data_IF_120127847463
#
_entry.id   IF_120127847463
#
_cell.length_a   1.000
_cell.length_b   1.000
_cell.length_c   1.000
_cell.angle_alpha   90.00
_cell.angle_beta   90.00
_cell.angle_gamma   90.00
#
_symmetry.space_group_name_H-M   'P 1'
#
loop_
_entity.id
_entity.type
_entity.pdbx_description
1 polymer ?
#
# COMPACT_ATOMS: atom_id res chain seq x y z
N UNK A 1 13.68 -14.44 14.82
CA UNK A 1 13.71 -13.82 13.77
C UNK A 1 12.34 -13.29 12.89
N UNK A 2 12.42 -12.25 13.03
CA UNK A 2 11.07 -11.59 12.03
C UNK A 2 11.39 -12.58 10.76
N UNK A 3 10.69 -13.43 10.38
CA UNK A 3 10.30 -13.86 8.98
C UNK A 3 8.62 -13.46 8.74
N UNK A 4 8.51 -12.59 8.12
CA UNK A 4 7.45 -11.94 6.82
C UNK A 4 7.30 -13.65 5.84
N UNK A 5 6.15 -14.80 6.04
CA UNK A 5 6.16 -15.83 5.28
C UNK A 5 7.19 -15.35 3.50
N UNK A 6 8.21 -16.56 3.64
CA UNK A 6 8.57 -16.31 2.16
C UNK A 6 7.97 -16.30 0.87
N UNK A 7 6.52 -17.13 1.32
CA UNK A 7 5.30 -17.08 0.29
C UNK A 7 5.02 -15.18 0.08
N UNK A 8 4.71 -14.33 0.96
CA UNK A 8 3.88 -13.18 0.69
C UNK A 8 4.98 -12.38 0.58
N UNK A 9 6.19 -12.00 0.49
CA UNK A 9 7.37 -11.53 0.07
C UNK A 9 7.51 -11.42 -1.58
N UNK A 10 7.49 -13.28 -1.62
CA UNK A 10 8.05 -13.84 -3.30
C UNK A 10 6.61 -13.09 -3.95
N UNK A 11 5.73 -13.37 -3.66
CA UNK A 11 4.33 -12.82 -4.44
C UNK A 11 4.12 -11.27 -4.27
N UNK A 12 4.12 -10.64 -3.49
CA UNK A 12 4.54 -9.19 -3.54
C UNK A 12 5.37 -8.65 -4.38
N UNK A 13 6.42 -9.64 -4.82
CA UNK A 13 7.47 -8.98 -5.93
C UNK A 13 6.64 -9.41 -6.97
N UNK A 14 5.98 -10.38 -7.42
CA UNK A 14 5.15 -10.98 -8.64
C UNK A 14 4.32 -9.95 -9.14
N UNK A 15 4.27 -8.18 -8.50
CA UNK A 15 3.35 -6.85 -8.82
C UNK A 15 4.93 -6.17 -9.81
N UNK A 16 6.36 -6.24 -9.20
CA UNK A 16 7.59 -6.06 -10.55
C UNK A 16 6.99 -6.67 -11.80
N UNK A 17 6.72 -8.38 -11.92
CA UNK A 17 6.85 -8.72 -12.89
C UNK A 17 5.52 -8.16 -13.82
N UNK A 18 4.28 -6.90 -13.07
CA UNK A 18 3.15 -6.51 -13.68
C UNK A 18 4.09 -4.89 -14.12
N UNK A 19 5.02 -4.15 -14.20
CA UNK A 19 5.93 -3.20 -14.64
C UNK A 19 5.48 -2.21 -13.40
N UNK A 20 4.92 -2.88 -12.23
CA UNK A 20 4.61 -2.13 -10.69
C UNK A 20 6.00 -1.73 -10.07
N UNK A 21 6.72 -0.58 -9.92
CA UNK A 21 8.12 -0.20 -9.42
C UNK A 21 7.48 -0.32 -7.48
N UNK A 22 8.07 -1.61 -7.28
CA UNK A 22 7.45 -1.74 -6.01
C UNK A 22 9.25 -1.63 -4.82
N UNK A 23 8.85 -1.13 -3.65
CA UNK A 23 10.07 -1.10 -2.64
C UNK A 23 9.82 -1.99 -1.54
N UNK A 24 10.76 -3.00 -1.22
CA UNK A 24 10.87 -3.94 -0.43
C UNK A 24 11.70 -3.74 1.31
N UNK A 25 11.72 -3.58 2.29
CA UNK A 25 12.27 -3.22 3.03
C UNK A 25 13.54 -4.51 3.20
N UNK A 26 14.34 -4.26 3.05
CA UNK A 26 15.28 -5.44 3.11
C UNK A 26 15.85 -5.35 5.12
N UNK A 27 15.52 -6.31 4.93
CA UNK A 27 16.07 -7.05 6.39
C UNK A 27 17.34 -7.22 6.49
N UNK A 28 18.42 -7.16 5.47
CA UNK A 28 19.97 -7.04 5.82
C UNK A 28 20.36 -5.47 6.02
N UNK A 29 19.50 -4.69 5.43
CA UNK A 29 20.02 -3.35 5.43
C UNK A 29 19.12 -2.46 6.77
N UNK A 30 18.87 -3.35 7.75
CA UNK A 30 18.50 -2.88 9.00
C UNK A 30 19.39 -1.92 10.37
N UNK A 31 19.21 -0.78 9.92
CA UNK A 31 20.10 0.00 11.29
C UNK A 31 19.68 0.53 12.08
N UNK A 32 19.98 1.13 13.13
CA UNK A 32 19.41 2.11 14.30
C UNK A 32 18.24 2.98 14.17
N UNK A 33 18.12 3.43 12.72
CA UNK A 33 16.84 4.41 12.67
C UNK A 33 16.50 3.98 11.73
N UNK A 34 15.41 4.35 11.20
CA UNK A 34 14.72 4.04 9.81
C UNK A 34 15.99 4.77 8.47
N UNK A 35 15.80 4.07 7.64
CA UNK A 35 16.86 4.56 6.57
C UNK A 35 16.21 5.69 5.71
N UNK A 36 17.00 6.59 5.06
CA UNK A 36 16.58 7.98 4.51
C UNK A 36 16.00 6.97 3.24
N UNK A 37 16.56 5.96 2.84
CA UNK A 37 15.95 5.62 1.52
C UNK A 37 14.27 5.28 1.53
N UNK A 38 14.63 4.41 2.80
CA UNK A 38 13.10 4.33 3.26
C UNK A 38 12.10 5.11 3.31
N UNK A 39 12.42 6.22 3.83
CA UNK A 39 11.59 7.42 3.94
C UNK A 39 11.49 7.77 3.04
N UNK A 40 12.69 8.17 1.59
CA UNK A 40 12.18 9.02 0.41
C UNK A 40 11.26 8.04 -0.35
N UNK A 41 11.29 6.74 -0.30
CA UNK A 41 10.44 5.32 -1.04
C UNK A 41 8.98 5.63 -0.41
N UNK A 42 8.93 5.98 1.02
CA UNK A 42 7.39 5.83 1.84
C UNK A 42 6.93 7.29 0.69
N UNK A 43 7.32 8.30 0.60
CA UNK A 43 7.25 9.77 -0.17
C UNK A 43 6.81 9.36 -1.17
N UNK A 44 7.50 8.96 -1.96
CA UNK A 44 7.66 9.11 -3.39
C UNK A 44 6.26 7.81 -3.78
N UNK A 45 6.05 6.69 -2.69
CA UNK A 45 5.00 5.63 -2.93
C UNK A 45 3.49 6.23 -3.06
N UNK A 46 2.71 5.47 -4.23
CA UNK A 46 1.39 5.90 -4.08
C UNK A 46 0.50 4.49 -3.14
N UNK A 47 1.04 3.71 -3.10
CA UNK A 47 0.35 2.72 -1.71
C UNK A 47 1.50 2.25 -0.80
N UNK A 48 1.40 2.15 0.40
CA UNK A 48 1.99 1.40 0.89
C UNK A 48 1.48 0.48 1.93
N UNK A 49 1.60 -0.87 1.48
CA UNK A 49 1.40 -2.22 2.03
C UNK A 49 2.10 -2.62 3.29
N UNK A 50 1.15 -2.85 4.26
CA UNK A 50 1.88 -2.96 5.50
C UNK A 50 1.75 -4.52 6.03
N UNK A 51 2.39 -5.22 6.35
CA UNK A 51 2.11 -6.53 6.43
C UNK A 51 2.67 -6.91 7.99
N UNK A 52 1.37 -7.20 8.78
CA UNK A 52 0.90 -7.46 10.24
C UNK A 52 1.12 -9.30 9.75
N UNK A 53 2.34 -9.63 11.05
CA UNK A 53 2.62 -11.07 11.53
C UNK A 53 2.27 -10.85 12.95
N UNK A 54 2.74 -12.30 13.48
CA UNK A 54 2.42 -12.50 15.05
C UNK A 54 3.77 -11.72 15.25
N UNK A 55 4.86 -11.83 14.69
CA UNK A 55 6.02 -11.11 15.34
C UNK A 55 6.48 -9.49 15.25
N UNK A 56 5.11 -9.13 14.49
CA UNK A 56 5.71 -7.49 14.04
C UNK A 56 5.31 -6.57 14.87
N UNK A 57 4.66 -6.82 15.70
CA UNK A 57 4.81 -5.77 17.23
C UNK A 57 5.32 -6.21 18.54
N UNK A 58 6.51 -6.97 18.05
CA UNK A 58 7.47 -7.61 18.83
C UNK A 58 9.30 -6.88 18.09
N UNK A 59 9.04 -6.47 17.11
CA UNK A 59 10.02 -6.01 16.53
C UNK A 59 9.81 -4.53 16.47
N UNK A 60 10.94 -3.34 17.48
CA UNK A 60 11.12 -1.99 17.50
C UNK A 60 11.17 -1.66 15.97
N UNK A 61 12.13 -2.03 15.04
CA UNK A 61 11.91 -1.63 13.43
C UNK A 61 10.27 -1.46 12.73
N UNK A 62 9.88 -2.34 13.00
CA UNK A 62 8.69 -2.52 12.27
C UNK A 62 7.66 -1.67 12.61
N UNK A 63 7.25 -1.12 14.33
CA UNK A 63 6.89 0.12 14.90
C UNK A 63 7.51 1.12 14.48
N UNK A 64 8.79 1.55 14.36
CA UNK A 64 9.39 2.60 14.05
C UNK A 64 8.83 2.97 12.48
N UNK A 65 8.38 1.74 11.83
CA UNK A 65 8.52 2.26 10.22
C UNK A 65 7.25 2.30 10.33
N UNK A 66 6.17 1.57 10.92
CA UNK A 66 4.99 2.11 10.58
C UNK A 66 4.50 3.66 11.37
N UNK A 67 5.27 3.85 12.37
CA UNK A 67 5.00 5.22 12.26
C UNK A 67 5.67 6.21 11.70
N UNK A 68 6.80 5.87 10.92
CA UNK A 68 7.26 6.61 9.64
C UNK A 68 5.99 6.63 8.65
N UNK A 69 5.74 5.62 7.94
CA UNK A 69 4.53 5.53 6.81
C UNK A 69 3.12 6.30 7.32
N UNK A 70 2.44 6.23 9.01
CA UNK A 70 1.39 7.00 9.10
C UNK A 70 1.42 8.33 9.23
N UNK A 71 3.23 8.98 9.64
CA UNK A 71 3.53 10.22 9.57
C UNK A 71 3.64 10.60 8.05
N UNK A 72 3.94 10.21 7.24
CA UNK A 72 4.07 10.81 6.02
C UNK A 72 2.31 10.36 4.96
N UNK A 73 0.85 9.95 5.72
CA UNK A 73 0.01 9.74 5.19
C UNK A 73 -0.31 10.91 4.40
N UNK A 74 0.18 11.74 4.29
CA UNK A 74 -1.12 12.89 3.65
C UNK A 74 -1.48 12.82 2.07
N UNK A 75 -0.74 11.84 1.28
CA UNK A 75 -0.99 11.69 -0.08
C UNK A 75 -1.08 10.04 -0.13
N UNK A 76 -0.77 9.28 0.59
CA UNK A 76 -0.17 7.68 0.12
C UNK A 76 -1.43 7.00 0.61
N UNK A 77 -2.27 6.18 -0.22
CA UNK A 77 -2.99 4.80 0.71
C UNK A 77 -2.35 3.99 1.42
N UNK A 78 -2.79 3.61 2.60
CA UNK A 78 -2.12 2.20 3.01
C UNK A 78 -3.22 1.15 2.83
N UNK A 79 -2.47 0.37 3.17
CA UNK A 79 -3.29 -0.98 3.27
C UNK A 79 -2.81 -1.71 3.98
N UNK A 80 -3.61 -2.38 5.10
CA UNK A 80 -3.05 -3.18 6.02
C UNK A 80 -3.24 -4.81 5.70
N UNK A 81 -2.36 -5.83 5.82
CA UNK A 81 -2.61 -7.23 5.26
C UNK A 81 -2.04 -7.81 6.94
N UNK A 82 -3.18 -8.08 6.88
CA UNK A 82 -3.02 -9.42 8.13
C UNK A 82 -2.64 -10.59 8.19
N UNK A 83 -1.59 -11.68 8.24
CA UNK A 83 -0.90 -12.52 8.39
C UNK A 83 -0.91 -13.37 9.23
N UNK A 84 -2.33 -14.06 9.62
CA UNK A 84 -2.22 -14.86 11.16
C UNK A 84 -2.24 -14.40 12.15
N UNK A 85 -2.50 -13.16 12.09
CA UNK A 85 -2.70 -12.33 13.07
C UNK A 85 -4.16 -11.74 13.40
N UNK A 86 -4.99 -11.80 14.41
CA UNK A 86 -5.94 -10.35 14.93
C UNK A 86 -5.81 -9.02 15.29
N UNK A 87 -6.36 -8.07 14.80
CA UNK A 87 -5.79 -6.75 14.85
C UNK A 87 -5.77 -6.53 15.95
N UNK A 88 -6.53 -7.26 16.89
CA UNK A 88 -6.50 -7.09 18.49
C UNK A 88 -5.35 -7.43 19.29
N UNK A 89 -4.47 -8.83 18.78
CA UNK A 89 -3.88 -9.00 19.36
C UNK A 89 -2.42 -8.43 19.45
N UNK A 90 -2.11 -7.14 18.36
CA UNK A 90 -1.39 -6.27 18.26
C UNK A 90 -1.52 -4.97 19.82
N UNK A 91 -3.24 -4.83 19.68
CA UNK A 91 -3.14 -3.76 20.55
C UNK A 91 -2.53 -4.40 22.51
N UNK A 92 -2.80 -5.73 22.70
CA UNK A 92 -2.35 -5.90 23.91
C UNK A 92 -1.13 -6.05 24.77
N UNK A 93 -0.30 -5.91 23.37
CA UNK A 93 1.41 -6.26 23.87
C UNK A 93 1.97 -5.59 24.76
N UNK A 94 1.47 -4.19 25.17
CA UNK A 94 2.54 -2.81 25.56
C UNK A 94 1.70 -2.45 27.08
N UNK A 95 2.46 -3.03 27.69
CA UNK A 95 2.18 -2.97 29.28
C UNK A 95 3.12 -1.46 29.57
N UNK A 96 3.60 -1.13 29.05
CA UNK A 96 4.70 -0.20 29.53
C UNK A 96 4.30 1.28 29.05
N UNK A 97 4.12 2.68 29.52
CA UNK A 97 4.05 4.31 29.76
C UNK A 97 5.50 4.53 28.98
N UNK A 98 5.96 4.44 28.04
CA UNK A 98 6.48 5.64 27.31
C UNK A 98 6.02 6.31 25.78
N UNK A 99 6.37 7.37 25.97
CA UNK A 99 5.95 8.13 25.16
C UNK A 99 6.25 7.47 23.22
N UNK A 100 7.38 6.90 23.42
CA UNK A 100 7.12 5.95 21.84
C UNK A 100 6.48 5.23 21.59
N UNK A 101 6.28 4.09 23.10
CA UNK A 101 5.21 3.22 23.24
C UNK A 101 3.72 3.72 22.82
N UNK A 102 2.98 4.72 23.23
CA UNK A 102 2.06 5.70 23.02
C UNK A 102 2.17 5.87 21.49
N UNK A 103 3.07 6.44 21.16
CA UNK A 103 3.28 6.23 19.49
C UNK A 103 3.02 5.18 18.50
N UNK A 104 3.64 4.26 19.07
CA UNK A 104 3.74 2.99 18.27
C UNK A 104 2.13 2.36 18.64
N UNK A 105 1.46 2.31 19.86
CA UNK A 105 0.41 1.88 20.09
C UNK A 105 -0.74 2.80 19.51
N UNK A 106 -1.12 3.87 19.48
CA UNK A 106 -1.56 4.70 18.31
C UNK A 106 -1.32 4.40 17.05
N UNK A 107 -0.02 3.98 16.33
CA UNK A 107 0.13 3.77 14.81
C UNK A 107 -0.53 2.33 14.54
N UNK A 108 -0.96 1.41 15.75
CA UNK A 108 -1.43 -0.08 15.17
C UNK A 108 -2.60 0.16 15.07
N UNK A 109 -3.08 0.72 16.51
CA UNK A 109 -4.64 1.01 16.16
C UNK A 109 -5.10 1.74 14.99
N UNK A 110 -4.30 2.47 14.52
CA UNK A 110 -5.23 3.58 13.35
C UNK A 110 -4.74 2.42 11.85
N UNK A 111 -3.75 1.94 11.84
CA UNK A 111 -3.41 1.26 10.73
C UNK A 111 -4.56 -0.55 10.99
N UNK A 112 -4.46 -0.45 12.37
CA UNK A 112 -5.75 -1.87 12.65
C UNK A 112 -7.00 -1.12 11.91
N UNK A 113 -7.62 0.49 12.35
CA UNK A 113 -8.96 0.36 11.65
C UNK A 113 -9.00 0.68 10.56
N UNK A 114 -7.92 0.83 9.81
CA UNK A 114 -7.95 1.02 8.30
C UNK A 114 -8.62 -0.70 7.47
N UNK A 115 -9.21 -0.46 6.22
CA UNK A 115 -9.78 -1.62 5.74
C UNK A 115 -8.73 -2.37 5.16
N UNK A 116 -8.94 -3.51 5.42
CA UNK A 116 -7.48 -4.35 4.79
C UNK A 116 -7.83 -5.70 4.72
N UNK A 117 -6.71 -6.43 3.76
CA UNK A 117 -7.00 -8.25 4.26
C UNK A 117 -6.48 -9.07 5.10
N UNK A 118 -7.44 -9.97 5.50
CA UNK A 118 -6.63 -11.17 6.44
C UNK A 118 -6.47 -12.49 5.82
N UNK A 119 -5.70 -12.62 6.22
CA UNK A 119 -5.39 -14.14 5.78
C UNK A 119 -5.74 -15.13 6.67
N UNK A 120 -6.56 -15.92 6.07
CA UNK A 120 -6.97 -16.76 7.71
C UNK A 120 -7.21 -18.74 6.71
N UNK A 121 -6.74 -19.46 7.11
CA UNK A 121 -6.38 -20.57 6.98
C UNK A 121 -7.51 -21.40 6.42
N UNK A 122 -8.49 -21.20 6.06
CA UNK A 122 -9.66 -21.06 5.31
C UNK A 122 -9.58 -21.40 3.53
N UNK A 123 -8.90 -20.17 3.45
CA UNK A 123 -8.80 -20.20 2.03
C UNK A 123 -7.25 -20.39 1.16
N UNK A 124 -6.63 -20.47 0.28
CA UNK A 124 -5.71 -20.63 -0.12
C UNK A 124 -4.83 -19.44 -0.11
N UNK A 125 -3.71 -19.06 -0.17
CA UNK A 125 -3.27 -18.23 0.26
C UNK A 125 -2.68 -17.71 -1.35
N UNK A 126 -2.37 -17.91 -2.26
CA UNK A 126 -2.33 -17.38 -3.36
C UNK A 126 -4.17 -16.92 -4.08
N UNK A 127 -4.90 -17.54 -3.77
CA UNK A 127 -6.11 -16.40 -4.10
C UNK A 127 -6.24 -15.42 -3.44
N UNK A 128 -5.67 -15.43 -1.84
CA UNK A 128 -6.06 -14.10 -1.11
C UNK A 128 -4.71 -13.16 -1.96
N UNK A 129 -3.91 -13.49 -2.31
CA UNK A 129 -2.81 -12.70 -2.63
C UNK A 129 -3.17 -12.20 -3.86
N UNK A 130 -4.01 -13.07 -4.94
CA UNK A 130 -4.08 -12.40 -6.51
C UNK A 130 -5.36 -11.31 -6.09
N UNK A 131 -6.31 -11.55 -5.17
CA UNK A 131 -7.37 -10.59 -4.58
C UNK A 131 -6.44 -8.60 -4.18
N UNK A 132 -5.42 -9.01 -3.26
CA UNK A 132 -4.58 -7.74 -2.80
C UNK A 132 -4.02 -7.19 -4.22
N UNK A 133 -3.49 -7.94 -5.27
CA UNK A 133 -2.72 -7.66 -5.97
C UNK A 133 -3.69 -6.73 -7.25
N UNK A 134 -4.83 -7.30 -7.25
CA UNK A 134 -6.11 -7.14 -8.28
C UNK A 134 -6.75 -5.61 -7.36
N UNK A 135 -6.52 -5.31 -6.30
CA UNK A 135 -6.91 -4.31 -5.57
C UNK A 135 -5.71 -3.10 -5.63
N UNK A 136 -4.81 -3.69 -5.85
CA UNK A 136 -3.86 -3.01 -5.94
C UNK A 136 -3.28 -2.15 -7.10
N UNK A 137 -4.00 -3.19 -7.67
CA UNK A 137 -3.42 -2.46 -9.29
C UNK A 137 -4.95 -1.48 -9.76
N UNK A 138 -6.26 -1.99 -9.53
CA UNK A 138 -7.29 -1.02 -9.34
C UNK A 138 -6.86 0.28 -8.86
N UNK A 139 -6.29 0.48 -7.91
CA UNK A 139 -6.45 1.52 -7.25
C UNK A 139 -4.90 2.27 -7.36
N UNK A 140 -4.07 2.04 -8.34
CA UNK A 140 -3.44 2.31 -9.09
C UNK A 140 -4.16 3.25 -10.25
N UNK A 141 -4.61 2.20 -11.00
CA UNK A 141 -5.69 2.67 -12.32
C UNK A 141 -6.25 3.61 -12.23
N UNK A 142 -7.32 3.97 -10.78
CA UNK A 142 -7.97 4.80 -10.17
C UNK A 142 -7.15 6.04 -10.02
N UNK A 143 -6.11 6.45 -9.38
CA UNK A 143 -4.99 7.17 -9.58
C UNK A 143 -4.61 7.87 -10.42
N UNK A 144 -4.39 7.25 -11.61
CA UNK A 144 -3.75 7.33 -12.79
C UNK A 144 -4.64 8.50 -13.46
N UNK A 145 -5.60 7.66 -13.71
CA UNK A 145 -6.98 7.83 -14.53
C UNK A 145 -8.02 8.70 -13.82
N UNK A 146 -7.75 9.12 -12.63
CA UNK A 146 -8.66 10.22 -11.79
C UNK A 146 -8.54 11.65 -12.86
N UNK A 147 -9.25 12.12 -13.13
CA UNK A 147 -9.71 13.40 -13.90
C UNK A 147 -9.25 14.08 -13.06
N UNK A 148 -8.12 14.81 -13.32
CA UNK A 148 -7.45 16.04 -12.80
C UNK A 148 -8.17 17.07 -12.88
N UNK A 149 -8.75 17.54 -12.02
CA UNK A 149 -9.97 19.13 -11.96
C UNK A 149 -8.78 19.74 -13.11
N UNK A 150 -8.58 20.02 -14.46
CA UNK A 150 -7.46 20.89 -15.40
C UNK A 150 -8.42 20.70 -16.21
N UNK A 151 -9.93 20.63 -15.93
CA UNK A 151 -11.29 21.60 -16.73
C UNK A 151 -10.91 22.88 -16.91
N UNK A 152 -9.56 23.56 -15.93
CA UNK A 152 -9.95 25.03 -16.38
C UNK A 152 -8.58 25.44 -17.17
N UNK A 153 -7.66 24.22 -17.72
CA UNK A 153 -6.63 24.87 -18.07
C UNK A 153 -6.62 23.69 -20.20
N UNK A 154 -7.70 23.17 -20.55
CA UNK A 154 -7.37 22.94 -21.82
C UNK A 154 -8.84 23.72 -22.17
N UNK A 155 -8.61 25.02 -22.86
CA UNK A 155 -9.98 25.55 -23.74
C UNK A 155 -9.30 25.30 -25.36
N UNK A 156 -10.46 24.64 -25.82
CA UNK A 156 -10.86 24.01 -27.10
C UNK A 156 -10.25 23.20 -27.76
N UNK A 157 -9.75 21.99 -26.62
CA UNK A 157 -9.76 20.51 -27.18
C UNK A 157 -11.41 19.99 -27.31
N UNK A 158 -12.13 20.55 -26.91
CA UNK A 158 -13.06 20.10 -27.15
C UNK A 158 -13.92 20.14 -28.87
N UNK A 159 -13.27 21.44 -28.82
CA UNK A 159 -13.45 21.17 -30.89
C UNK A 159 -12.78 20.53 -31.87
N UNK A 160 -11.53 20.12 -31.39
CA UNK A 160 -11.03 19.13 -31.75
C UNK A 160 -11.59 17.89 -31.31
N UNK A 161 -12.35 17.25 -30.77
CA UNK A 161 -12.53 16.23 -29.91
C UNK A 161 -13.86 15.35 -31.04
N UNK A 162 -14.93 17.08 -31.10
CA UNK A 162 -15.83 17.04 -32.21
C UNK A 162 -15.57 17.01 -33.01
N UNK A 163 -14.87 17.92 -34.05
CA UNK A 163 -14.25 16.83 -34.97
C UNK A 163 -14.11 16.13 -35.55
N UNK A 164 -12.89 15.29 -34.28
CA UNK A 164 -12.69 13.99 -34.80
C UNK A 164 -14.23 12.94 -34.76
N UNK A 165 -14.54 13.26 -33.78
CA UNK A 165 -15.73 12.23 -34.08
C UNK A 165 -16.86 12.05 -34.83
N UNK A 166 -16.90 13.29 -35.87
CA UNK A 166 -17.53 13.93 -37.06
C UNK A 166 -17.19 12.89 -38.15
N UNK A 167 -15.51 13.14 -38.29
CA UNK A 167 -15.17 12.37 -38.77
C UNK A 167 -15.02 10.58 -38.96
N UNK A 168 -15.36 10.15 -37.88
CA UNK A 168 -14.83 8.62 -37.82
C UNK A 168 -16.69 8.24 -37.64
N UNK A 169 -17.43 9.38 -37.97
CA UNK A 169 -19.12 8.79 -38.15
C UNK A 169 -19.17 8.66 -39.71
N UNK A 170 -18.59 9.62 -40.76
CA UNK A 170 -18.49 9.40 -41.85
C UNK A 170 -17.81 7.77 -42.72
N UNK A 171 -17.25 6.90 -42.16
CA UNK A 171 -16.92 5.68 -42.82
C UNK A 171 -18.18 4.39 -42.53
N UNK A 172 -19.25 5.14 -41.94
CA UNK A 172 -20.72 3.91 -41.92
C UNK A 172 -21.52 3.82 -43.31
N UNK A 173 -21.21 4.04 -44.45
CA UNK A 173 -21.75 3.90 -45.82
C UNK A 173 -21.14 3.24 -46.48
N UNK A 174 -21.10 2.08 -46.65
CA UNK A 174 -21.02 1.18 -47.47
C UNK A 174 -21.87 -0.33 -47.20
#
# INVERSE_FOLDING_TARGET
MDHCPGSLENEISALSRQNIQTFIDDPLNRGYKISESLVKAIKASAISVIIFSEDYASSRWCLDELAGILECKKLSFVLPFFYRVDPSDLEERFEQNSEKLQTWRKGLREAAGLSGFHYRSIRPESELINEVVNHILKRLLEELFRPRDNKSQLVGVESRVEEIESLLSVESKD
#
